data_IF_001440947293
#
_entry.id   IF_001440947293
#
_cell.length_a   1.000
_cell.length_b   1.000
_cell.length_c   1.000
_cell.angle_alpha   90.00
_cell.angle_beta   90.00
_cell.angle_gamma   90.00
#
_symmetry.space_group_name_H-M   'P 1'
#
loop_
_entity.id
_entity.type
_entity.pdbx_description
1 polymer ?
#
# COMPACT_ATOMS: atom_id res chain seq x y z
N UNK A 1 -7.78 -6.67 17.42
CA UNK A 1 -6.77 -5.64 16.45
C UNK A 1 -7.40 -3.94 15.72
N UNK A 2 -7.24 -2.85 15.75
CA UNK A 2 -8.21 -2.16 15.08
C UNK A 2 -7.50 -1.47 14.17
N UNK A 3 -7.84 -1.81 12.80
CA UNK A 3 -6.86 -1.35 11.73
C UNK A 3 -7.59 0.09 10.92
N UNK A 4 -6.79 1.31 11.12
CA UNK A 4 -7.52 2.11 10.14
C UNK A 4 -6.93 1.77 8.24
N UNK A 5 -7.60 1.99 7.79
CA UNK A 5 -6.61 2.12 5.99
C UNK A 5 -6.79 3.47 5.47
N UNK A 6 -6.06 4.40 5.03
CA UNK A 6 -6.28 5.29 4.77
C UNK A 6 -5.91 5.35 3.09
N UNK A 7 -6.82 5.11 2.37
CA UNK A 7 -7.12 5.40 0.89
C UNK A 7 -7.96 4.34 0.19
N UNK A 8 -8.63 4.80 -0.75
CA UNK A 8 -9.54 4.25 -1.65
C UNK A 8 -9.30 3.51 -3.22
N UNK A 9 -7.94 3.77 -3.27
CA UNK A 9 -7.51 3.03 -4.48
C UNK A 9 -7.64 1.73 -4.55
N UNK A 10 -6.68 0.91 -5.45
CA UNK A 10 -7.16 -0.51 -5.88
C UNK A 10 -6.75 -1.19 -4.72
N UNK A 11 -5.38 -0.46 -4.13
CA UNK A 11 -4.59 -1.68 -2.80
C UNK A 11 -5.07 -1.37 -1.86
N UNK A 12 -6.21 -0.05 -1.85
CA UNK A 12 -7.29 -0.06 -0.31
C UNK A 12 -8.49 -0.98 0.16
N UNK A 13 -8.93 -0.97 -1.35
CA UNK A 13 -10.18 -2.29 -1.38
C UNK A 13 -9.78 -3.34 -1.26
N UNK A 14 -8.69 -3.71 -1.61
CA UNK A 14 -8.38 -5.27 -1.50
C UNK A 14 -7.72 -5.48 -0.11
N UNK A 15 -6.69 -4.54 0.47
CA UNK A 15 -6.03 -4.87 1.66
C UNK A 15 -7.68 -3.95 3.47
N UNK A 16 -8.52 -3.50 2.65
CA UNK A 16 -9.67 -3.46 3.48
C UNK A 16 -10.65 -4.62 3.91
N UNK A 17 -10.58 -5.31 2.40
CA UNK A 17 -11.73 -6.43 2.14
C UNK A 17 -10.96 -7.99 2.63
N UNK A 18 -9.81 -7.66 2.52
CA UNK A 18 -9.14 -9.03 2.80
C UNK A 18 -8.84 -8.60 4.98
N UNK A 19 -8.24 -8.16 5.09
CA UNK A 19 -8.15 -7.91 6.41
C UNK A 19 -9.07 -7.97 7.26
N UNK A 20 -10.21 -6.89 6.82
CA UNK A 20 -11.39 -7.81 7.51
C UNK A 20 -12.45 -8.53 7.12
N UNK A 21 -12.25 -9.49 6.75
CA UNK A 21 -12.50 -10.99 6.31
C UNK A 21 -11.60 -11.68 7.69
N UNK A 22 -10.82 -11.31 8.09
CA UNK A 22 -9.86 -12.03 9.32
C UNK A 22 -10.83 -11.69 10.90
N UNK A 23 -10.65 -12.76 11.61
CA UNK A 23 -11.98 -12.93 12.53
C UNK A 23 -11.33 -12.10 13.60
N UNK A 24 -9.49 -11.57 14.21
CA UNK A 24 -8.82 -10.79 15.11
C UNK A 24 -8.71 -9.23 14.31
N UNK A 25 -9.37 -8.92 13.35
CA UNK A 25 -8.97 -7.95 12.89
C UNK A 25 -10.02 -6.96 12.97
N UNK A 26 -10.49 -5.62 13.29
CA UNK A 26 -11.38 -4.57 12.75
C UNK A 26 -10.78 -3.31 11.62
N UNK A 27 -11.44 -3.60 10.73
CA UNK A 27 -10.90 -2.72 9.93
C UNK A 27 -11.84 -1.38 9.61
N UNK A 28 -11.41 0.09 9.72
CA UNK A 28 -11.87 1.09 9.53
C UNK A 28 -11.29 1.97 8.10
N UNK A 29 -11.95 2.33 7.29
CA UNK A 29 -11.27 3.01 6.06
C UNK A 29 -11.75 4.31 6.38
N UNK A 30 -10.70 5.46 6.07
CA UNK A 30 -10.54 7.02 5.94
C UNK A 30 -10.11 7.10 4.34
N UNK A 31 -11.47 7.46 3.79
CA UNK A 31 -11.64 7.82 2.32
C UNK A 31 -12.24 8.86 1.89
N UNK A 32 -11.88 9.73 1.18
CA UNK A 32 -12.38 11.26 0.39
C UNK A 32 -14.25 10.90 -0.20
N UNK A 33 -14.29 9.64 -0.02
CA UNK A 33 -15.87 9.13 -0.33
C UNK A 33 -16.89 7.90 0.26
N UNK A 34 -16.74 8.55 1.18
CA UNK A 34 -17.19 7.27 2.08
C UNK A 34 -18.47 6.82 1.90
N UNK A 35 -19.52 7.56 1.41
CA UNK A 35 -21.07 6.77 0.92
C UNK A 35 -20.68 6.23 -0.38
N UNK A 36 -19.56 5.92 -0.87
CA UNK A 36 -19.44 5.43 -2.04
C UNK A 36 -19.26 3.76 -1.33
N UNK A 37 -19.29 3.27 -0.33
CA UNK A 37 -18.40 1.79 0.37
C UNK A 37 -19.41 0.96 0.61
N UNK A 38 -19.32 -0.05 0.70
CA UNK A 38 -20.56 -0.38 1.43
C UNK A 38 -19.60 -1.22 2.88
N UNK A 39 -20.42 -1.63 3.65
CA UNK A 39 -20.32 -2.45 4.83
C UNK A 39 -19.40 -3.69 4.89
N UNK A 40 -19.85 -4.89 3.56
CA UNK A 40 -19.11 -5.51 3.39
C UNK A 40 -18.55 -5.35 2.02
N UNK A 41 -17.22 -5.87 1.83
CA UNK A 41 -16.24 -5.73 0.71
C UNK A 41 -16.18 -7.51 -0.08
N UNK A 42 -16.37 -7.64 -1.05
CA UNK A 42 -15.86 -9.01 -1.60
C UNK A 42 -14.87 -8.85 -2.50
N UNK A 43 -13.63 -9.84 -2.17
CA UNK A 43 -12.32 -10.27 -2.77
C UNK A 43 -12.40 -11.19 -3.06
N UNK A 44 -12.16 -11.27 -4.58
CA UNK A 44 -11.99 -12.40 -5.39
C UNK A 44 -10.59 -12.30 -5.04
N UNK A 45 -9.86 -13.78 -4.56
CA UNK A 45 -8.61 -14.79 -4.17
C UNK A 45 -8.52 -14.93 -5.96
N UNK A 46 -6.88 -15.45 -5.76
CA UNK A 46 -6.03 -15.93 -6.68
C UNK A 46 -7.17 -17.33 -7.29
N UNK A 47 -6.92 -18.02 -6.29
CA UNK A 47 -7.76 -19.48 -6.74
C UNK A 47 -9.46 -19.52 -7.12
N UNK A 48 -10.01 -18.05 -7.67
CA UNK A 48 -11.59 -17.52 -7.57
C UNK A 48 -12.09 -17.81 -6.24
N UNK A 49 -11.77 -17.79 -5.35
CA UNK A 49 -12.75 -18.43 -4.49
C UNK A 49 -12.77 -16.57 -4.00
N UNK A 50 -13.65 -16.40 -3.18
CA UNK A 50 -14.05 -15.05 -2.56
C UNK A 50 -14.39 -15.28 -1.05
N UNK A 51 -13.55 -13.84 -0.77
CA UNK A 51 -13.77 -13.80 0.91
C UNK A 51 -14.67 -12.04 1.13
N UNK A 52 -15.50 -12.57 2.62
CA UNK A 52 -16.38 -11.03 2.78
C UNK A 52 -15.93 -9.99 3.67
N UNK A 53 -14.61 -8.94 3.74
CA UNK A 53 -14.61 -8.14 5.10
C UNK A 53 -15.79 -7.20 5.30
N UNK A 54 -15.57 -7.60 6.52
CA UNK A 54 -16.93 -6.48 6.88
C UNK A 54 -15.71 -4.56 7.66
N UNK A 55 -16.38 -3.94 7.18
CA UNK A 55 -15.92 -2.62 7.59
C UNK A 55 -16.67 -1.75 8.76
N UNK A 56 -15.44 -2.16 10.28
CA UNK A 56 -16.72 -1.29 11.33
C UNK A 56 -16.96 0.06 11.03
N UNK A 57 -16.25 0.99 10.09
CA UNK A 57 -15.86 2.60 10.19
C UNK A 57 -15.88 2.96 8.62
N UNK A 58 -16.60 3.78 8.34
CA UNK A 58 -15.93 4.06 6.72
C UNK A 58 -16.58 5.40 6.96
N UNK A 59 -15.15 6.85 6.69
CA UNK A 59 -15.81 7.72 7.10
C UNK A 59 -14.76 8.46 6.44
N UNK A 60 -14.99 9.94 6.34
CA UNK A 60 -13.63 10.87 5.78
C UNK A 60 -13.15 11.83 6.60
N UNK A 61 -13.45 11.71 8.20
CA UNK A 61 -13.17 12.21 9.42
C UNK A 61 -12.03 11.61 9.94
N UNK A 62 -10.86 12.20 10.45
CA UNK A 62 -9.85 11.12 10.79
C UNK A 62 -10.47 10.82 12.42
N UNK A 63 -10.76 11.66 13.05
CA UNK A 63 -10.98 12.12 14.51
C UNK A 63 -12.49 10.75 15.09
N UNK A 64 -13.04 10.10 14.17
CA UNK A 64 -14.13 9.52 14.13
C UNK A 64 -13.63 7.68 13.83
N UNK A 65 -12.05 7.55 13.32
CA UNK A 65 -10.97 6.34 13.46
C UNK A 65 -9.68 6.36 13.77
N UNK A 66 -8.97 7.27 13.82
CA UNK A 66 -7.75 7.20 14.22
C UNK A 66 -7.39 7.03 15.89
N UNK A 67 -8.20 7.77 16.87
CA UNK A 67 -8.01 7.43 18.09
C UNK A 67 -7.77 6.27 18.35
N UNK A 68 -8.92 5.07 17.82
CA UNK A 68 -9.02 4.13 18.07
C UNK A 68 -8.01 2.89 17.61
N UNK A 69 -7.76 3.34 16.69
CA UNK A 69 -6.48 2.55 15.89
C UNK A 69 -5.38 2.43 16.27
N UNK A 70 -4.80 0.69 16.53
CA UNK A 70 -3.79 0.40 16.73
C UNK A 70 -2.50 0.49 15.90
N UNK A 71 -3.33 0.39 14.44
CA UNK A 71 -2.51 0.57 13.41
C UNK A 71 -3.12 1.63 11.80
N UNK A 72 -2.61 2.25 11.70
CA UNK A 72 -3.04 3.08 10.12
C UNK A 72 -1.99 2.86 9.01
N UNK A 73 -2.46 1.73 7.66
CA UNK A 73 -2.03 1.62 6.57
C UNK A 73 -1.95 3.02 5.63
N UNK A 74 -1.10 3.34 5.23
CA UNK A 74 -1.34 4.36 4.57
C UNK A 74 -1.17 3.37 2.84
N UNK A 75 -2.85 3.27 1.91
CA UNK A 75 -2.46 2.97 1.24
C UNK A 75 -2.53 3.72 -0.12
N UNK A 76 -1.80 4.81 -0.39
CA UNK A 76 -1.92 5.72 -0.92
C UNK A 76 -0.46 6.10 -2.47
N UNK A 77 -0.51 6.94 -3.15
CA UNK A 77 0.21 7.37 -3.96
C UNK A 77 1.19 8.25 -3.31
N UNK A 78 2.60 8.20 -3.06
CA UNK A 78 4.06 9.18 -2.45
C UNK A 78 3.47 10.77 -2.31
N UNK A 79 3.02 11.16 -3.63
CA UNK A 79 2.39 12.13 -3.54
C UNK A 79 1.38 12.94 -2.37
N UNK A 80 0.53 11.82 -2.16
CA UNK A 80 -0.48 12.05 -1.16
C UNK A 80 0.02 11.38 0.39
N UNK A 81 1.23 10.95 0.78
CA UNK A 81 1.42 10.61 1.91
C UNK A 81 1.74 11.76 3.02
N UNK A 82 2.40 12.52 2.46
CA UNK A 82 2.63 13.96 3.15
C UNK A 82 1.12 14.31 3.99
N UNK A 83 0.29 14.89 3.19
CA UNK A 83 -1.02 15.41 3.19
C UNK A 83 -1.54 14.39 4.37
N UNK A 84 -1.82 12.98 4.01
CA UNK A 84 -1.92 12.47 4.79
C UNK A 84 -1.81 12.30 6.31
N UNK A 85 -0.18 11.95 6.64
CA UNK A 85 0.35 12.35 7.89
C UNK A 85 0.22 13.63 8.62
N UNK A 86 0.10 14.74 7.80
CA UNK A 86 -0.57 16.19 8.26
C UNK A 86 -2.22 16.07 9.14
N UNK A 87 -2.91 15.40 8.49
CA UNK A 87 -4.09 14.96 8.55
C UNK A 87 -4.54 14.41 9.87
N UNK A 88 -3.91 13.09 9.57
CA UNK A 88 -3.95 12.03 11.11
C UNK A 88 -3.31 12.56 12.24
N UNK A 89 -2.56 13.03 12.26
CA UNK A 89 -1.13 13.59 13.51
C UNK A 89 -1.93 13.90 14.37
N UNK A 90 -3.00 14.40 14.61
CA UNK A 90 -3.44 15.65 15.51
C UNK A 90 -4.57 14.15 16.40
N UNK A 91 -4.64 13.23 15.64
CA UNK A 91 -5.63 12.15 16.29
C UNK A 91 -4.71 10.54 16.95
N UNK A 92 -3.48 10.59 16.43
CA UNK A 92 -2.86 9.98 16.49
C UNK A 92 -2.17 9.17 18.17
N UNK A 93 -2.15 8.64 18.80
CA UNK A 93 -1.42 7.99 20.15
C UNK A 93 -0.39 7.57 19.74
N UNK A 94 0.44 7.86 20.97
CA UNK A 94 1.69 7.79 21.09
C UNK A 94 2.39 5.99 20.91
N UNK A 95 1.27 5.09 20.92
CA UNK A 95 1.62 3.44 20.54
C UNK A 95 0.75 3.42 19.12
N UNK A 96 0.31 4.19 18.28
CA UNK A 96 -0.49 3.76 17.39
C UNK A 96 1.03 3.73 16.63
N UNK A 97 1.02 2.09 15.36
CA UNK A 97 1.65 2.36 14.62
C UNK A 97 1.14 2.71 13.12
N UNK A 98 1.79 3.20 12.80
CA UNK A 98 1.96 4.07 11.13
C UNK A 98 2.49 3.47 9.94
N UNK A 99 1.65 2.95 9.18
CA UNK A 99 2.58 1.81 8.22
C UNK A 99 2.80 2.19 6.40
N UNK A 100 3.55 2.13 6.06
CA UNK A 100 3.83 2.33 4.43
C UNK A 100 3.31 1.49 3.54
N UNK A 101 2.70 0.77 2.79
CA UNK A 101 2.19 -0.27 1.91
C UNK A 101 3.32 -0.44 1.10
N UNK A 102 3.81 1.07 0.37
CA UNK A 102 4.94 1.05 0.07
C UNK A 102 5.70 2.24 0.14
N UNK A 103 7.01 1.77 0.86
CA UNK A 103 7.65 2.93 1.46
C UNK A 103 8.64 4.08 0.85
N UNK A 104 8.98 3.60 -0.63
CA UNK A 104 10.15 3.53 -1.88
C UNK A 104 9.78 5.01 -1.61
N UNK A 105 8.42 5.66 -1.68
CA UNK A 105 8.32 7.36 -2.36
C UNK A 105 8.81 8.22 -1.20
N UNK A 106 9.96 8.00 -0.20
CA UNK A 106 10.47 9.26 0.79
C UNK A 106 9.64 9.02 2.08
N UNK A 107 8.67 8.10 2.09
CA UNK A 107 7.55 8.07 3.52
C UNK A 107 8.55 8.11 4.55
N UNK A 108 9.70 7.47 4.95
CA UNK A 108 10.35 7.41 5.94
C UNK A 108 11.15 8.99 6.05
N UNK A 109 11.63 9.81 5.34
CA UNK A 109 11.78 11.05 5.16
C UNK A 109 10.53 11.86 5.72
N UNK A 110 9.64 11.84 5.24
CA UNK A 110 8.29 12.24 6.10
C UNK A 110 7.47 12.16 7.58
N UNK A 111 7.39 10.84 7.71
CA UNK A 111 7.36 10.22 9.59
C UNK A 111 8.97 10.90 10.11
N UNK A 112 10.02 11.14 9.59
CA UNK A 112 10.85 11.63 10.35
C UNK A 112 10.79 13.17 10.39
N UNK A 113 10.35 14.14 9.50
CA UNK A 113 9.93 15.27 9.78
C UNK A 113 8.84 15.75 10.66
N UNK A 114 7.21 14.64 10.85
CA UNK A 114 6.24 15.50 10.96
C UNK A 114 5.88 14.63 12.05
N UNK A 115 6.37 12.92 12.21
CA UNK A 115 5.90 12.40 13.45
C UNK A 115 7.30 11.38 13.57
N UNK A 116 8.15 12.15 14.33
CA UNK A 116 9.65 11.46 14.59
C UNK A 116 9.73 10.62 15.84
N UNK A 117 8.94 9.91 16.61
CA UNK A 117 8.56 9.62 17.75
C UNK A 117 8.03 8.29 17.42
N UNK A 118 6.99 8.32 16.37
CA UNK A 118 5.71 7.33 16.02
C UNK A 118 6.52 6.20 15.92
N UNK A 119 5.88 4.85 16.40
CA UNK A 119 5.93 3.87 15.71
C UNK A 119 6.23 3.78 14.18
N UNK A 120 6.51 3.75 13.55
CA UNK A 120 6.75 3.14 11.67
C UNK A 120 6.84 1.74 11.58
N UNK A 121 6.27 1.83 10.06
CA UNK A 121 7.03 0.79 9.20
C UNK A 121 6.82 0.97 8.00
N UNK A 122 7.51 0.40 6.66
CA UNK A 122 7.54 0.56 5.81
C UNK A 122 7.91 -0.93 4.39
N UNK A 123 6.89 -0.97 3.68
CA UNK A 123 7.12 -2.27 2.65
C UNK A 123 7.53 -2.02 1.30
N UNK A 124 8.91 -1.91 1.41
CA UNK A 124 9.54 -2.50 -0.07
C UNK A 124 8.41 -2.58 -1.58
N UNK A 125 7.82 -3.33 -0.98
CA UNK A 125 6.67 -3.21 -2.61
C UNK A 125 5.55 -3.62 -1.80
N UNK A 126 4.52 -3.66 -2.72
CA UNK A 126 2.60 -4.03 -1.97
C UNK A 126 2.91 -5.72 -2.15
N UNK A 127 2.18 -6.02 -1.04
CA UNK A 127 1.99 -7.41 -0.27
C UNK A 127 1.14 -8.36 -1.60
N UNK A 128 0.51 -7.67 -2.56
CA UNK A 128 -0.45 -8.51 -3.74
C UNK A 128 -0.70 -7.27 -4.78
N UNK A 129 -0.89 -8.52 -5.63
CA UNK A 129 -1.65 -7.22 -7.06
C UNK A 129 -3.27 -7.09 -6.96
N UNK A 130 -3.30 -6.12 -6.90
CA UNK A 130 -4.83 -5.70 -6.46
C UNK A 130 -5.57 -4.58 -7.82
N UNK A 131 -7.05 -5.42 -7.85
CA UNK A 131 -7.64 -4.43 -8.55
C UNK A 131 -8.86 -4.32 -7.96
N UNK A 132 -9.67 -3.09 -8.61
CA UNK A 132 -11.06 -2.69 -8.14
C UNK A 132 -11.88 -3.39 -9.54
N UNK A 133 -13.23 -3.81 -9.18
CA UNK A 133 -13.89 -4.34 -9.98
C UNK A 133 -14.83 -3.13 -10.02
N UNK A 134 -16.07 -2.92 -8.39
CA UNK A 134 -16.62 -2.64 -8.31
C UNK A 134 -16.19 -1.70 -6.88
N UNK A 135 -15.86 -0.22 -7.25
CA UNK A 135 -15.46 0.97 -6.72
C UNK A 135 -16.52 0.76 -5.08
N UNK A 136 -16.11 0.63 -4.24
CA UNK A 136 -16.54 0.37 -2.34
C UNK A 136 -17.28 -0.50 -2.72
N UNK A 137 -16.95 -2.06 -3.42
CA UNK A 137 -18.18 -2.75 -3.04
C UNK A 137 -17.23 -4.51 -3.53
N UNK A 138 -16.21 -4.81 -4.55
CA UNK A 138 -15.81 -5.45 -4.96
C UNK A 138 -14.77 -4.90 -5.29
N UNK A 139 -13.70 -6.23 -5.14
CA UNK A 139 -11.93 -5.79 -5.89
C UNK A 139 -11.14 -7.04 -5.85
N UNK A 140 -10.17 -7.59 -6.58
CA UNK A 140 -9.69 -8.35 -6.80
C UNK A 140 -8.41 -8.77 -6.11
N UNK A 141 -7.82 -9.53 -5.66
CA UNK A 141 -6.52 -9.87 -5.26
C UNK A 141 -5.93 -11.34 -6.74
N UNK A 142 -5.03 -10.37 -7.26
CA UNK A 142 -4.38 -11.49 -8.14
C UNK A 142 -3.18 -12.17 -7.95
N UNK A 143 -2.45 -11.96 -7.00
CA UNK A 143 -1.92 -12.48 -6.52
C UNK A 143 -0.62 -11.87 -5.14
N UNK A 144 -0.50 -13.15 -4.22
CA UNK A 144 0.57 -12.87 -3.49
C UNK A 144 1.76 -12.98 -3.67
N UNK A 145 2.68 -11.78 -3.10
CA UNK A 145 4.30 -11.82 -2.68
C UNK A 145 5.04 -13.27 -1.87
N UNK A 146 6.22 -13.93 -2.50
CA UNK A 146 6.40 -14.77 -1.67
C UNK A 146 7.05 -14.70 -0.19
N UNK A 147 7.54 -13.30 -0.48
CA UNK A 147 7.64 -12.64 0.84
C UNK A 147 7.63 -11.08 0.72
N UNK A 148 7.82 -10.29 1.92
CA UNK A 148 7.69 -9.10 2.04
C UNK A 148 9.02 -8.24 3.00
N UNK A 149 9.68 -7.60 1.94
CA UNK A 149 11.41 -6.95 2.94
C UNK A 149 10.23 -5.17 3.66
N UNK A 150 10.54 -5.37 4.80
CA UNK A 150 9.82 -4.13 5.88
C UNK A 150 11.13 -3.15 6.90
N UNK A 151 10.90 -2.31 6.64
CA UNK A 151 12.19 -1.91 8.12
C UNK A 151 11.10 -0.59 8.93
N UNK A 152 11.24 -1.56 10.30
CA UNK A 152 10.79 -0.79 11.33
C UNK A 152 11.50 -0.13 12.23
N UNK A 153 10.67 0.70 12.44
CA UNK A 153 11.45 2.30 13.08
C UNK A 153 10.54 2.59 14.30
N UNK A 154 11.52 3.06 15.24
CA UNK A 154 10.74 3.80 16.96
C UNK A 154 9.76 2.21 17.42
N UNK A 155 9.73 0.92 17.45
CA UNK A 155 8.93 0.24 18.03
C UNK A 155 10.15 -0.69 18.57
N UNK A 156 9.92 -0.97 19.94
CA UNK A 156 10.87 -1.86 20.60
C UNK A 156 10.67 -3.60 20.58
N UNK A 157 8.64 -4.24 20.08
CA UNK A 157 8.72 -5.30 20.01
C UNK A 157 9.07 -5.07 18.27
N UNK A 158 10.32 -5.41 17.66
CA UNK A 158 9.83 -5.05 16.24
C UNK A 158 9.48 -6.87 15.38
N UNK A 159 10.12 -8.05 16.45
CA UNK A 159 10.26 -9.22 16.33
C UNK A 159 8.29 -9.96 16.20
N UNK A 160 7.68 -9.05 17.32
CA UNK A 160 6.54 -8.86 17.32
C UNK A 160 5.16 -8.60 16.41
N UNK A 161 6.23 -7.18 15.84
CA UNK A 161 5.41 -6.68 15.05
C UNK A 161 5.46 -7.34 13.40
N UNK A 162 6.61 -7.75 13.14
CA UNK A 162 7.28 -8.84 12.01
C UNK A 162 5.98 -9.42 11.54
N UNK A 163 6.27 -10.57 12.83
CA UNK A 163 4.91 -11.94 12.84
C UNK A 163 3.22 -11.31 13.10
N UNK A 164 3.18 -10.14 13.41
CA UNK A 164 1.73 -9.32 13.24
C UNK A 164 1.36 -9.09 11.78
N UNK A 165 2.55 -8.60 11.17
CA UNK A 165 2.86 -8.14 9.29
C UNK A 165 2.53 -9.86 9.04
N UNK A 166 2.80 -10.15 9.18
CA UNK A 166 3.02 -12.07 8.59
C UNK A 166 1.75 -12.54 8.08
N UNK A 167 1.06 -12.72 9.20
CA UNK A 167 -0.08 -12.92 10.29
C UNK A 167 -1.61 -11.87 9.54
N UNK A 168 -1.31 -10.38 9.21
CA UNK A 168 -1.96 -9.67 8.38
C UNK A 168 -2.25 -10.09 7.02
N UNK A 169 -0.68 -10.22 6.13
CA UNK A 169 -0.96 -10.55 5.04
C UNK A 169 -0.58 -12.00 4.58
N UNK A 170 -0.54 -12.86 5.44
CA UNK A 170 -0.74 -14.33 5.20
C UNK A 170 1.14 -14.82 4.26
N UNK A 171 2.17 -13.88 4.12
CA UNK A 171 3.37 -13.60 3.39
C UNK A 171 4.64 -13.52 4.56
N UNK A 172 5.21 -14.28 4.68
CA UNK A 172 6.69 -13.78 5.19
C UNK A 172 7.27 -12.90 5.44
N UNK A 173 7.63 -12.02 6.04
CA UNK A 173 8.13 -10.58 6.33
C UNK A 173 9.84 -10.77 6.77
N UNK A 174 10.46 -10.70 5.94
CA UNK A 174 11.75 -9.92 5.94
C UNK A 174 12.42 -8.87 6.72
N UNK A 175 12.87 -8.27 7.53
CA UNK A 175 13.37 -7.05 8.38
C UNK A 175 14.57 -7.06 7.21
N UNK A 176 14.53 -5.80 7.38
CA UNK A 176 15.82 -4.89 6.61
C UNK A 176 16.22 -3.97 7.83
N UNK A 177 17.82 -4.24 7.54
CA UNK A 177 18.11 -2.59 8.77
C UNK A 177 17.78 -1.27 8.30
N UNK A 178 17.33 -0.76 6.88
CA UNK A 178 17.54 0.51 7.29
C UNK A 178 16.16 1.22 5.99
N UNK A 179 15.71 2.15 6.31
CA UNK A 179 15.11 2.26 5.21
C UNK A 179 15.55 2.82 3.94
N UNK A 180 17.19 3.17 4.18
CA UNK A 180 17.48 2.94 2.79
C UNK A 180 17.72 2.43 1.67
N UNK A 181 17.51 0.98 2.40
CA UNK A 181 17.78 -0.31 2.06
C UNK A 181 16.48 -0.70 1.03
N UNK A 182 15.41 -0.56 1.92
CA UNK A 182 13.98 -0.75 1.19
C UNK A 182 13.71 0.32 0.35
N UNK A 183 14.31 1.80 0.43
CA UNK A 183 14.18 2.28 -0.71
C UNK A 183 14.80 1.89 -2.07
N UNK A 184 16.01 1.37 -1.78
CA UNK A 184 16.75 1.57 -2.92
C UNK A 184 17.04 0.36 -3.33
N UNK A 185 16.56 -0.65 -2.68
CA UNK A 185 16.23 -2.30 -3.41
C UNK A 185 15.28 -2.44 -3.76
N UNK A 186 14.55 -1.40 -3.87
CA UNK A 186 13.09 -1.85 -5.00
C UNK A 186 13.64 -1.44 -6.43
N UNK A 187 13.44 -2.63 -7.29
CA UNK A 187 13.70 -2.63 -8.52
C UNK A 187 12.77 -2.19 -9.48
N UNK A 188 11.63 -1.62 -9.38
CA UNK A 188 10.25 -0.92 -9.88
C UNK A 188 10.42 0.60 -10.34
N UNK A 189 10.78 1.53 -9.48
CA UNK A 189 11.17 2.48 -10.89
C UNK A 189 12.37 2.57 -11.07
N UNK A 190 13.25 1.33 -11.24
CA UNK A 190 13.89 1.48 -12.49
C UNK A 190 13.73 1.03 -13.73
N UNK A 191 12.94 -0.70 -13.36
CA UNK A 191 12.13 -1.20 -14.50
C UNK A 191 11.65 -0.22 -15.19
N UNK A 192 10.35 0.94 -14.25
CA UNK A 192 9.46 1.23 -15.29
C UNK A 192 10.17 2.43 -16.20
N UNK A 193 11.46 3.53 -15.22
CA UNK A 193 11.72 4.74 -15.94
C UNK A 193 12.65 3.88 -17.62
N UNK A 194 13.38 2.99 -17.34
CA UNK A 194 13.65 2.24 -18.37
C UNK A 194 13.13 2.04 -19.72
N UNK A 195 11.88 1.52 -19.02
CA UNK A 195 11.17 1.15 -20.24
C UNK A 195 10.25 2.48 -20.79
N UNK A 196 9.43 3.44 -19.98
CA UNK A 196 9.09 4.51 -20.36
C UNK A 196 10.06 5.36 -21.14
N UNK A 197 11.39 5.49 -20.72
CA UNK A 197 12.10 5.99 -21.80
C UNK A 197 12.14 5.17 -22.80
N UNK A 198 12.32 3.98 -23.34
CA UNK A 198 12.51 2.83 -24.39
C UNK A 198 11.37 3.46 -25.38
N UNK A 199 10.18 3.38 -24.54
CA UNK A 199 8.76 3.72 -25.42
C UNK A 199 8.71 4.90 -26.31
N UNK A 200 9.22 6.03 -25.30
CA UNK A 200 8.98 7.25 -25.85
C UNK A 200 10.01 8.30 -26.14
N UNK A 201 11.24 8.21 -25.84
CA UNK A 201 12.68 8.90 -25.92
C UNK A 201 12.37 10.03 -27.37
N UNK A 202 11.72 8.70 -28.54
CA UNK A 202 11.60 10.05 -29.78
C UNK A 202 10.33 10.48 -29.68
N UNK A 203 9.23 10.58 -29.17
CA UNK A 203 8.22 11.01 -29.13
C UNK A 203 8.34 12.80 -29.32
N UNK A 204 7.55 13.40 -29.86
CA UNK A 204 7.60 14.44 -29.96
C UNK A 204 5.94 14.98 -31.18
N UNK A 205 5.48 15.86 -30.81
CA UNK A 205 3.66 16.30 -31.38
C UNK A 205 3.67 15.72 -32.63
N UNK A 206 2.55 15.17 -33.06
CA UNK A 206 2.30 14.82 -34.32
C UNK A 206 2.74 12.98 -34.50
N UNK A 207 3.32 12.45 -33.59
CA UNK A 207 3.82 11.09 -33.68
C UNK A 207 2.42 10.56 -33.10
N UNK A 208 1.88 9.29 -34.10
CA UNK A 208 1.20 9.09 -33.81
C UNK A 208 1.32 6.84 -33.63
N UNK A 209 1.21 6.12 -32.35
CA UNK A 209 1.15 4.75 -32.21
C UNK A 209 -0.32 4.53 -32.96
N UNK A 210 -0.28 3.74 -33.41
CA UNK A 210 -1.54 2.72 -34.34
C UNK A 210 -2.09 1.91 -33.15
N UNK A 211 -0.79 1.36 -32.15
CA UNK A 211 -1.05 0.49 -31.25
C UNK A 211 -0.79 0.60 -30.22
N UNK A 212 -1.71 0.70 -29.09
CA UNK A 212 -1.73 0.71 -27.57
C UNK A 212 -0.11 -0.45 -27.23
N UNK A 213 1.16 0.14 -26.95
CA UNK A 213 2.20 -0.80 -26.26
C UNK A 213 1.76 -1.45 -24.76
N UNK A 214 1.79 -2.47 -24.86
CA UNK A 214 1.41 -3.75 -23.42
C UNK A 214 2.96 -3.34 -22.92
N UNK A 215 2.49 -2.33 -21.92
CA UNK A 215 4.14 -1.78 -20.89
C UNK A 215 4.78 -3.41 -20.59
N UNK A 216 4.63 -4.35 -20.45
CA UNK A 216 5.73 -5.80 -19.98
C UNK A 216 5.53 -6.80 -21.12
N UNK A 217 4.70 -6.84 -21.51
CA UNK A 217 4.23 -7.93 -23.60
C UNK A 217 5.16 -7.46 -24.43
N UNK A 218 5.48 -5.93 -24.55
CA UNK A 218 6.47 -5.26 -25.79
C UNK A 218 7.49 -5.04 -25.13
N UNK A 219 8.19 -5.70 -24.63
CA UNK A 219 9.27 -5.66 -24.18
C UNK A 219 10.71 -5.21 -24.68
N UNK A 220 11.21 -4.32 -24.98
CA UNK A 220 12.51 -4.36 -26.11
C UNK A 220 14.36 -4.46 -25.77
N UNK A 221 14.64 -5.16 -26.38
CA UNK A 221 16.48 -5.14 -26.14
C UNK A 221 17.03 -3.83 -25.31
N UNK A 222 16.38 -2.75 -25.76
CA UNK A 222 16.82 -1.56 -25.50
C UNK A 222 16.26 -1.14 -24.13
N UNK A 223 15.34 -1.58 -23.88
CA UNK A 223 14.71 -1.43 -22.54
C UNK A 223 15.46 -2.21 -21.55
N UNK A 224 15.75 -4.07 -22.24
CA UNK A 224 16.29 -4.31 -20.94
C UNK A 224 17.97 -3.67 -20.80
N UNK A 225 18.58 -3.09 -21.56
CA UNK A 225 19.95 -2.89 -21.98
C UNK A 225 19.96 -1.29 -20.67
N UNK A 226 18.75 -0.40 -20.78
CA UNK A 226 18.80 0.57 -19.90
C UNK A 226 18.51 0.04 -18.51
N UNK A 227 17.89 -1.03 -18.11
CA UNK A 227 17.68 -1.32 -16.97
C UNK A 227 18.61 -1.98 -16.27
N UNK A 228 19.67 -2.75 -16.75
CA UNK A 228 21.17 -3.01 -16.14
C UNK A 228 22.16 -2.15 -16.04
#
# INVERSE_FOLDING_TARGET
>A
MNICICGGGNLGHVVSGYLGAKSDVNVGILTRHPGRWAKLLEITLPDVSSVKGKLAVVTKEPQDIIPQADMVLLCLPGMYIRSEIENIKPYLKSTTIVGSIVSSTGFFFQTHELIPSQPTFGFQRVPFIARTEEYGHKAHLLGFKSSLNVVIENYADVEGLRSTLEHLFDTPVKLLDSFYEVSLSNSNPLLHTSRLYAMWKDWHEGIYYPKQSLFYEDWTVEAAQLYI
#
